data_IF_169308643292
#
_entry.id   IF_169308643292
#
_cell.length_a   1.000
_cell.length_b   1.000
_cell.length_c   1.000
_cell.angle_alpha   90.00
_cell.angle_beta   90.00
_cell.angle_gamma   90.00
#
_symmetry.space_group_name_H-M   'P 1'
#
loop_
_entity.id
_entity.type
_entity.pdbx_description
1 polymer ?
#
# COMPACT_ATOMS: atom_id res chain seq x y z
N UNK A 1 -11.50 -10.46 19.76
CA UNK A 1 -10.82 -10.71 18.47
C UNK A 1 -11.57 -11.91 17.63
N UNK A 2 -10.70 -12.80 18.31
CA UNK A 2 -11.21 -14.34 17.92
C UNK A 2 -12.51 -14.80 17.27
N UNK A 3 -13.71 -14.42 17.44
CA UNK A 3 -14.81 -14.32 17.20
C UNK A 3 -15.09 -13.19 15.57
N UNK A 4 -14.68 -11.86 15.67
CA UNK A 4 -14.85 -11.35 14.09
C UNK A 4 -13.91 -12.21 13.22
N UNK A 5 -13.07 -12.86 13.25
CA UNK A 5 -11.76 -13.98 12.59
C UNK A 5 -12.78 -15.45 12.34
N UNK A 6 -13.57 -15.38 13.22
CA UNK A 6 -14.44 -17.15 12.85
C UNK A 6 -15.60 -16.69 12.31
N UNK A 7 -16.14 -15.16 12.16
CA UNK A 7 -17.49 -14.50 11.32
C UNK A 7 -17.11 -14.44 9.69
N UNK A 8 -16.08 -13.81 9.70
CA UNK A 8 -15.50 -13.46 8.37
C UNK A 8 -14.72 -14.87 7.69
N UNK A 9 -14.85 -15.33 6.84
CA UNK A 9 -14.40 -16.63 6.53
C UNK A 9 -13.05 -15.89 5.34
N UNK A 10 -12.70 -14.60 5.56
CA UNK A 10 -11.48 -14.44 4.85
C UNK A 10 -10.42 -13.65 5.63
N UNK A 11 -9.12 -13.71 5.15
CA UNK A 11 -7.95 -13.19 6.18
C UNK A 11 -8.53 -11.57 6.53
N UNK A 12 -7.96 -10.84 7.43
CA UNK A 12 -8.97 -9.95 8.47
C UNK A 12 -7.14 -9.27 8.72
N UNK A 13 -6.98 -8.10 8.32
CA UNK A 13 -5.84 -7.31 8.50
C UNK A 13 -6.61 -5.87 9.63
N UNK A 14 -6.16 -5.55 10.57
CA UNK A 14 -6.36 -4.38 11.54
C UNK A 14 -5.12 -3.26 11.40
N UNK A 15 -5.49 -2.20 10.92
CA UNK A 15 -4.40 -1.20 10.35
C UNK A 15 -4.63 0.00 11.75
N UNK A 16 -3.77 -0.05 12.54
CA UNK A 16 -4.48 1.45 13.56
C UNK A 16 -4.16 2.69 12.47
N UNK A 17 -4.81 3.38 13.39
CA UNK A 17 -5.43 4.74 12.86
C UNK A 17 -4.21 5.90 12.83
N UNK A 18 -3.40 6.10 11.13
CA UNK A 18 -2.40 7.02 11.45
C UNK A 18 -2.62 8.10 10.78
N UNK A 19 -1.27 9.32 11.51
CA UNK A 19 -2.07 10.91 10.88
C UNK A 19 -1.02 10.96 9.21
N UNK A 20 -0.52 10.09 8.92
CA UNK A 20 0.69 10.48 8.25
C UNK A 20 0.58 9.09 6.81
N UNK A 21 0.53 9.58 5.71
CA UNK A 21 0.35 8.57 4.51
C UNK A 21 1.63 7.62 4.32
N UNK A 22 2.53 8.38 4.68
CA UNK A 22 3.19 7.52 4.74
C UNK A 22 3.57 6.42 6.09
N UNK A 23 2.92 6.73 7.16
CA UNK A 23 2.58 5.34 8.73
C UNK A 23 1.40 5.11 7.51
N UNK A 24 1.05 5.09 6.98
CA UNK A 24 -0.46 4.14 6.48
C UNK A 24 0.67 3.17 5.78
N UNK A 25 0.78 3.48 4.87
CA UNK A 25 1.62 2.99 4.12
C UNK A 25 2.39 1.57 5.23
N UNK A 26 3.15 2.23 5.24
CA UNK A 26 4.08 0.90 5.96
C UNK A 26 3.10 -0.09 7.28
N UNK A 27 1.55 0.82 7.45
CA UNK A 27 0.72 -0.51 8.51
C UNK A 27 -0.10 -1.44 7.82
N UNK A 28 -0.25 -1.27 5.99
CA UNK A 28 -0.57 -2.25 5.15
C UNK A 28 0.17 -3.12 4.65
N UNK A 29 1.81 -3.05 5.51
CA UNK A 29 2.66 -3.99 5.19
C UNK A 29 3.72 -4.52 6.51
N UNK A 30 2.56 -5.13 7.28
CA UNK A 30 3.33 -5.45 8.72
C UNK A 30 4.17 -6.49 8.54
N UNK A 31 4.68 -7.21 7.90
CA UNK A 31 5.34 -8.07 7.73
C UNK A 31 6.33 -8.14 6.99
N UNK A 32 6.86 -6.76 6.18
CA UNK A 32 7.24 -6.71 5.26
C UNK A 32 8.56 -5.48 5.66
N UNK A 33 9.94 -5.77 5.29
CA UNK A 33 10.87 -4.76 5.08
C UNK A 33 10.88 -3.82 4.22
N UNK A 34 10.40 -2.57 3.86
CA UNK A 34 9.91 -2.03 2.57
C UNK A 34 11.54 -1.20 3.34
N UNK A 35 12.26 -1.22 2.11
CA UNK A 35 13.96 -0.73 1.81
C UNK A 35 13.44 0.93 1.70
N UNK A 36 12.97 1.28 0.70
CA UNK A 36 12.51 2.82 0.28
C UNK A 36 11.31 2.99 -0.08
N UNK A 37 11.03 4.22 -0.18
CA UNK A 37 9.71 4.81 -0.85
C UNK A 37 10.09 5.87 -1.72
N UNK A 38 9.73 6.32 -2.78
CA UNK A 38 9.78 7.26 -3.67
C UNK A 38 8.54 7.42 -3.84
N UNK A 39 8.18 9.04 -4.44
CA UNK A 39 7.11 9.89 -4.69
C UNK A 39 6.98 10.61 -6.00
N UNK A 40 6.16 9.89 -7.06
CA UNK A 40 6.34 10.28 -8.84
C UNK A 40 5.37 10.89 -8.55
N UNK A 41 5.46 12.66 -8.90
CA UNK A 41 4.42 12.97 -9.49
C UNK A 41 4.33 13.47 -10.64
N UNK A 42 2.69 12.98 -10.90
CA UNK A 42 2.74 12.96 -12.66
C UNK A 42 1.51 14.09 -12.82
N UNK A 43 1.92 15.67 -13.34
CA UNK A 43 1.40 16.44 -13.20
C UNK A 43 -0.03 16.20 -14.14
N UNK A 44 0.28 15.69 -14.86
CA UNK A 44 -0.82 15.85 -16.36
C UNK A 44 -2.10 14.65 -15.82
N UNK A 45 -2.10 14.00 -14.93
CA UNK A 45 -3.53 12.91 -14.38
C UNK A 45 -3.61 13.47 -13.22
N UNK A 46 -2.95 14.65 -12.36
CA UNK A 46 -2.79 15.09 -10.97
C UNK A 46 -2.74 13.64 -10.09
N UNK A 47 -1.87 13.28 -10.52
CA UNK A 47 -1.39 11.80 -9.73
C UNK A 47 -0.03 11.43 -8.78
N UNK A 48 -0.45 11.26 -7.70
CA UNK A 48 1.00 10.74 -7.43
C UNK A 48 0.95 9.55 -6.90
N UNK A 49 2.88 8.80 -7.80
CA UNK A 49 2.85 7.45 -7.69
C UNK A 49 3.63 7.40 -6.20
N UNK A 50 3.24 6.14 -5.18
CA UNK A 50 4.11 5.86 -4.35
C UNK A 50 5.08 4.51 -4.99
N UNK A 51 6.43 4.74 -4.70
CA UNK A 51 6.98 3.66 -5.44
C UNK A 51 7.67 2.85 -4.21
N UNK A 52 7.08 1.66 -3.49
CA UNK A 52 8.07 1.06 -2.69
C UNK A 52 9.08 -0.02 -3.04
N UNK A 53 10.23 0.38 -2.63
CA UNK A 53 11.53 -0.74 -3.07
C UNK A 53 11.52 -1.59 -2.22
N UNK A 54 11.70 -2.83 -2.61
CA UNK A 54 11.59 -4.16 -1.86
C UNK A 54 13.03 -4.73 -2.07
N UNK A 55 13.89 -5.31 -0.81
CA UNK A 55 15.00 -6.07 -1.22
C UNK A 55 15.08 -7.46 -1.91
N UNK A 56 13.88 -8.32 -2.10
CA UNK A 56 13.77 -9.57 -2.40
C UNK A 56 12.81 -9.73 -3.36
N UNK A 57 12.79 -10.87 -4.22
CA UNK A 57 11.41 -11.36 -5.18
C UNK A 57 10.42 -11.42 -4.16
N UNK A 58 10.60 -12.30 -3.25
CA UNK A 58 9.84 -13.00 -2.16
C UNK A 58 9.46 -11.65 -1.16
N UNK A 59 9.94 -10.73 -0.93
CA UNK A 59 9.07 -9.45 -0.59
C UNK A 59 8.19 -9.08 -1.55
N UNK A 60 8.51 -8.67 -2.12
CA UNK A 60 7.98 -8.39 -3.42
C UNK A 60 6.54 -9.29 -3.59
N UNK A 61 6.52 -10.65 -3.74
CA UNK A 61 5.52 -11.47 -4.05
C UNK A 61 4.73 -11.34 -2.70
N UNK A 62 4.82 -10.85 -1.29
CA UNK A 62 4.13 -10.97 -0.39
C UNK A 62 3.49 -9.24 -0.57
N UNK A 63 4.01 -8.38 -0.91
CA UNK A 63 3.38 -7.32 -1.62
C UNK A 63 2.42 -6.85 -2.12
N UNK A 64 2.78 -7.78 -3.42
CA UNK A 64 1.97 -8.03 -4.73
C UNK A 64 0.42 -8.74 -4.12
N UNK A 65 1.07 -9.85 -3.45
CA UNK A 65 -0.45 -10.85 -3.16
C UNK A 65 -0.39 -11.39 -4.18
N UNK A 66 -1.07 -12.91 -4.14
CA UNK A 66 -1.31 -13.58 -5.50
C UNK A 66 -2.18 -13.13 -6.50
N UNK A 67 -1.36 -12.94 -7.66
CA UNK A 67 -2.02 -12.52 -8.96
C UNK A 67 -1.57 -10.86 -8.57
N UNK A 68 -1.68 -10.24 -7.45
CA UNK A 68 -1.46 -8.56 -7.23
C UNK A 68 -2.73 -8.58 -6.83
N UNK A 69 -3.29 -9.12 -5.97
CA UNK A 69 -4.42 -8.57 -5.60
C UNK A 69 -4.74 -8.44 -4.47
N UNK A 70 -3.81 -8.33 -4.02
CA UNK A 70 -3.20 -7.72 -2.19
C UNK A 70 -2.81 -6.36 -3.03
N UNK A 71 -1.74 -5.58 -3.57
CA UNK A 71 -1.82 -4.25 -4.09
C UNK A 71 -2.87 -3.68 -4.50
N UNK A 72 -3.73 -4.33 -5.45
CA UNK A 72 -4.94 -3.96 -5.92
C UNK A 72 -6.02 -3.28 -4.82
N UNK A 73 -5.89 -4.06 -4.03
CA UNK A 73 -7.70 -3.92 -2.90
C UNK A 73 -6.32 -2.67 -1.95
N UNK A 74 -5.26 -2.28 -1.90
CA UNK A 74 -4.46 -1.39 -1.84
C UNK A 74 -4.72 0.20 -2.45
N UNK A 75 -4.57 0.08 -3.47
CA UNK A 75 -4.87 0.74 -4.65
C UNK A 75 -6.29 1.47 -4.60
N UNK A 76 -7.02 0.20 -4.50
CA UNK A 76 -8.59 0.50 -4.18
C UNK A 76 -9.34 1.60 -3.17
N UNK A 77 -8.20 0.90 -2.02
CA UNK A 77 -8.24 1.85 -0.74
C UNK A 77 -8.07 3.24 -0.63
N UNK A 78 -6.86 3.24 -1.44
CA UNK A 78 -6.24 4.50 -1.23
C UNK A 78 -6.83 5.56 -2.05
N UNK A 79 -7.09 4.97 -3.57
CA UNK A 79 -7.89 6.36 -4.47
C UNK A 79 -9.60 6.66 -4.36
N UNK A 80 -9.93 5.41 -3.14
CA UNK A 80 -11.20 5.80 -2.82
C UNK A 80 -11.61 6.73 -1.53
N UNK A 81 -10.38 6.50 -0.56
CA UNK A 81 -10.56 6.67 0.83
C UNK A 81 -9.93 7.32 1.38
N UNK A 82 -8.73 8.40 0.33
CA UNK A 82 -7.42 9.29 0.71
C UNK A 82 -7.44 10.37 -0.02
N UNK A 83 -7.36 11.47 1.01
CA UNK A 83 -7.35 12.74 0.09
C UNK A 83 -6.06 13.40 0.61
N UNK A 84 -5.25 13.83 0.19
CA UNK A 84 -4.08 14.80 0.68
C UNK A 84 -3.75 15.98 -0.27
N UNK A 85 -3.51 17.22 0.76
CA UNK A 85 -3.18 18.48 0.40
C UNK A 85 -4.54 18.78 -0.64
N UNK A 86 -5.79 18.94 -0.36
CA UNK A 86 -7.16 19.84 -1.10
C UNK A 86 -7.30 19.89 -2.26
N UNK A 87 -6.23 19.04 -2.93
CA UNK A 87 -6.04 19.12 -4.53
C UNK A 87 -6.84 17.13 -4.73
N UNK A 88 -7.29 17.20 -5.78
CA UNK A 88 -7.64 15.80 -6.12
C UNK A 88 -6.83 15.15 -6.76
N UNK A 89 -5.86 14.70 -5.94
CA UNK A 89 -4.39 13.96 -6.51
C UNK A 89 -5.43 12.60 -6.29
N UNK A 90 -5.24 11.42 -7.43
CA UNK A 90 -5.23 10.34 -7.16
C UNK A 90 -4.06 9.60 -6.66
N UNK A 91 -3.61 8.63 -6.24
CA UNK A 91 -3.21 8.11 -5.24
C UNK A 91 -2.83 6.38 -6.18
N UNK A 92 -1.34 6.31 -6.31
CA UNK A 92 -1.48 4.56 -7.01
C UNK A 92 -0.21 4.14 -6.21
N UNK A 93 -0.01 2.89 -5.69
CA UNK A 93 1.53 2.42 -5.32
C UNK A 93 1.99 1.27 -6.30
N UNK A 94 3.31 1.11 -6.41
CA UNK A 94 3.40 0.41 -7.06
C UNK A 94 4.80 -0.09 -6.44
N UNK A 95 5.18 -1.96 -6.32
CA UNK A 95 5.81 -2.20 -5.59
C UNK A 95 6.87 -2.88 -6.78
N UNK A 96 8.58 -2.34 -6.40
CA UNK A 96 9.49 -2.57 -7.61
C UNK A 96 10.29 -3.25 -6.67
N UNK A 97 11.55 -3.97 -7.15
CA UNK A 97 12.45 -4.40 -6.62
C UNK A 97 13.78 -3.36 -6.48
N UNK A 98 14.59 -3.34 -5.37
CA UNK A 98 15.52 -2.33 -5.48
C UNK A 98 16.90 -2.98 -6.08
N UNK A 99 17.30 -2.76 -7.49
CA UNK A 99 18.50 -4.05 -7.82
C UNK A 99 19.97 -3.45 -7.19
N UNK A 100 20.20 -4.22 -6.39
CA UNK A 100 21.64 -3.16 -5.95
C UNK A 100 22.94 -4.15 -6.44
#
# INVERSE_FOLDING_TARGET
MKRIRKELHKKVLFIRRVSTVGKLLFAFFPDLYVHDIEVEKVETQKRKIFKIYLLTWDCRGIALGRGGSYIKAINEIFSRYITIEDAFYSFKLNCDILLI
#
